data_IF_302186786863
#
_entry.id   IF_302186786863
#
_cell.length_a   1.000
_cell.length_b   1.000
_cell.length_c   1.000
_cell.angle_alpha   90.00
_cell.angle_beta   90.00
_cell.angle_gamma   90.00
#
_symmetry.space_group_name_H-M   'P 1'
#
loop_
_entity.id
_entity.type
_entity.pdbx_description
1 polymer ?
#
# COMPACT_ATOMS: atom_id res chain seq x y z
N UNK A 1 -4.75 -44.75 53.56
CA UNK A 1 -4.69 -43.14 54.25
C UNK A 1 -5.50 -42.26 53.10
N UNK A 2 -7.02 -42.13 52.49
CA UNK A 2 -7.56 -42.32 53.44
C UNK A 2 -7.88 -40.80 53.78
N UNK A 3 -9.34 -40.38 52.94
CA UNK A 3 -10.05 -40.76 51.86
C UNK A 3 -11.61 -39.10 51.91
N UNK A 4 -12.34 -38.93 51.33
CA UNK A 4 -13.62 -38.36 51.74
C UNK A 4 -13.37 -36.71 50.59
N UNK A 5 -13.95 -36.49 49.39
CA UNK A 5 -15.14 -37.29 48.61
C UNK A 5 -16.27 -36.07 49.03
N UNK A 6 -16.86 -35.25 48.91
CA UNK A 6 -18.55 -34.62 48.05
C UNK A 6 -18.23 -33.88 47.17
N UNK A 7 -18.67 -34.49 45.88
CA UNK A 7 -19.96 -35.30 45.25
C UNK A 7 -21.13 -34.27 45.82
N UNK A 8 -21.99 -33.68 44.53
CA UNK A 8 -23.06 -33.16 44.48
C UNK A 8 -23.81 -33.37 43.17
N UNK A 9 -24.76 -34.06 42.84
CA UNK A 9 -25.29 -34.70 41.39
C UNK A 9 -26.49 -34.18 41.77
N UNK A 10 -26.82 -33.56 40.74
CA UNK A 10 -28.62 -33.68 40.38
C UNK A 10 -29.69 -33.06 40.66
N UNK A 11 -31.50 -32.95 39.75
CA UNK A 11 -31.61 -33.40 38.61
C UNK A 11 -31.55 -32.35 37.51
N UNK A 12 -31.95 -32.27 36.30
CA UNK A 12 -32.88 -33.49 35.10
C UNK A 12 -34.38 -32.41 35.19
N UNK A 13 -34.38 -31.95 34.30
CA UNK A 13 -36.42 -32.16 33.71
C UNK A 13 -35.93 -31.91 31.92
N UNK A 14 -35.72 -33.35 31.42
CA UNK A 14 -36.33 -33.46 30.47
C UNK A 14 -37.61 -33.51 30.09
N UNK A 15 -38.00 -32.75 29.52
CA UNK A 15 -39.78 -32.63 28.63
C UNK A 15 -40.06 -33.00 27.29
N UNK A 16 -40.23 -34.09 27.06
CA UNK A 16 -39.98 -35.17 26.26
C UNK A 16 -41.87 -34.72 25.35
N UNK A 17 -41.77 -34.85 24.09
CA UNK A 17 -42.31 -35.30 22.77
C UNK A 17 -43.55 -34.70 22.23
N UNK A 18 -43.41 -34.38 20.66
CA UNK A 18 -43.79 -34.82 20.15
C UNK A 18 -45.72 -35.15 20.59
N UNK A 19 -46.65 -34.35 19.60
CA UNK A 19 -47.67 -34.36 19.06
C UNK A 19 -48.60 -33.83 18.31
N UNK A 20 -48.59 -33.81 16.93
CA UNK A 20 -49.91 -33.68 16.64
C UNK A 20 -49.44 -33.30 14.84
N UNK A 21 -48.60 -34.41 14.23
CA UNK A 21 -49.13 -34.50 12.62
C UNK A 21 -50.23 -34.93 12.50
N UNK A 22 -51.12 -34.57 11.56
CA UNK A 22 -52.13 -35.15 10.38
C UNK A 22 -53.88 -35.48 11.59
N UNK A 23 -54.53 -34.73 10.91
CA UNK A 23 -55.70 -34.91 10.21
C UNK A 23 -56.40 -33.61 9.97
N UNK A 24 -57.19 -33.32 9.12
CA UNK A 24 -58.67 -34.51 8.23
C UNK A 24 -58.66 -33.71 6.62
N UNK A 25 -59.00 -34.70 6.22
CA UNK A 25 -59.58 -34.35 4.73
C UNK A 25 -60.88 -34.04 4.84
N UNK A 26 -61.24 -33.27 3.36
CA UNK A 26 -62.42 -33.66 2.89
C UNK A 26 -63.54 -32.38 2.89
N UNK A 27 -64.00 -31.07 1.91
CA UNK A 27 -65.46 -31.33 1.74
C UNK A 27 -65.16 -30.68 0.38
N UNK A 28 -65.97 -31.22 -0.89
CA UNK A 28 -65.91 -31.31 -2.23
C UNK A 28 -67.11 -29.96 -1.99
N UNK A 29 -66.88 -28.88 -2.86
CA UNK A 29 -67.85 -28.22 -3.57
C UNK A 29 -67.55 -27.89 -4.92
N UNK A 30 -68.34 -28.39 -6.35
CA UNK A 30 -68.04 -28.30 -7.47
C UNK A 30 -69.02 -27.29 -7.97
N UNK A 31 -68.06 -26.09 -8.64
CA UNK A 31 -68.83 -25.44 -8.91
C UNK A 31 -68.15 -25.12 -10.84
N UNK A 32 -69.32 -25.09 -11.35
CA UNK A 32 -69.43 -25.48 -12.86
C UNK A 32 -68.42 -24.56 -13.89
N UNK A 33 -67.74 -24.96 -15.70
CA UNK A 33 -67.17 -24.28 -16.31
C UNK A 33 -68.43 -23.27 -16.63
N UNK A 34 -67.50 -21.99 -16.91
CA UNK A 34 -68.12 -20.76 -17.79
C UNK A 34 -67.06 -20.21 -18.47
N UNK A 35 -66.68 -20.24 -20.14
CA UNK A 35 -66.04 -19.83 -20.70
C UNK A 35 -65.61 -18.25 -20.53
N UNK A 36 -64.82 -17.99 -20.38
CA UNK A 36 -64.18 -16.25 -20.24
C UNK A 36 -62.91 -16.21 -21.48
N UNK A 37 -63.20 -16.07 -22.82
CA UNK A 37 -62.12 -15.60 -23.56
C UNK A 37 -61.44 -15.20 -23.29
N UNK A 38 -60.42 -15.19 -22.91
CA UNK A 38 -59.06 -13.74 -22.90
C UNK A 38 -58.60 -13.62 -24.29
N UNK A 39 -58.53 -12.52 -24.53
CA UNK A 39 -58.17 -12.03 -26.02
C UNK A 39 -56.61 -11.95 -25.55
N UNK A 40 -55.77 -12.58 -26.34
CA UNK A 40 -54.41 -12.22 -26.40
C UNK A 40 -53.88 -10.94 -27.52
N UNK A 41 -54.14 -10.14 -26.53
CA UNK A 41 -53.35 -8.55 -27.08
C UNK A 41 -51.41 -8.78 -26.89
N UNK A 42 -50.95 -9.28 -27.99
CA UNK A 42 -49.35 -9.40 -28.61
C UNK A 42 -49.35 -8.21 -28.31
N UNK A 43 -48.36 -7.72 -27.26
CA UNK A 43 -47.57 -6.34 -26.78
C UNK A 43 -46.52 -6.63 -27.67
N UNK A 44 -46.22 -6.47 -28.63
CA UNK A 44 -44.74 -6.56 -29.35
C UNK A 44 -43.89 -4.68 -28.87
N UNK A 45 -44.11 -4.96 -27.40
CA UNK A 45 -42.54 -4.13 -26.82
C UNK A 45 -41.54 -4.05 -27.84
N UNK A 46 -41.22 -2.77 -28.26
CA UNK A 46 -40.14 -3.07 -28.95
C UNK A 46 -38.86 -2.33 -28.07
N UNK A 47 -38.05 -3.48 -27.68
CA UNK A 47 -36.84 -3.20 -27.08
C UNK A 47 -35.94 -1.86 -27.44
N UNK A 48 -36.44 -0.71 -27.27
CA UNK A 48 -35.69 0.22 -26.74
C UNK A 48 -34.26 -0.55 -26.08
N UNK A 49 -33.22 -1.07 -26.55
CA UNK A 49 -32.20 -1.19 -25.98
C UNK A 49 -31.49 0.09 -24.77
N UNK A 50 -32.00 0.07 -23.21
CA UNK A 50 -31.56 0.87 -22.39
C UNK A 50 -30.30 -0.39 -22.35
N UNK A 51 -29.13 0.03 -22.63
CA UNK A 51 -27.72 -0.30 -22.35
C UNK A 51 -27.52 0.18 -21.36
N UNK A 52 -27.43 -0.48 -20.08
CA UNK A 52 -27.14 -0.04 -19.18
C UNK A 52 -26.20 0.35 -19.11
N UNK A 53 -25.25 1.90 -19.01
CA UNK A 53 -23.81 2.70 -18.82
C UNK A 53 -23.09 1.55 -18.15
N UNK A 54 -22.08 1.12 -19.03
CA UNK A 54 -21.13 0.44 -19.04
C UNK A 54 -20.32 1.21 -18.05
N UNK A 55 -20.49 0.96 -16.72
CA UNK A 55 -19.67 1.51 -15.24
C UNK A 55 -18.08 0.94 -16.18
N UNK A 56 -17.38 1.83 -16.35
CA UNK A 56 -15.88 1.47 -16.55
C UNK A 56 -15.42 1.20 -15.65
N UNK A 57 -14.67 -0.51 -15.69
CA UNK A 57 -14.55 -1.10 -14.29
C UNK A 57 -13.37 -0.44 -14.09
N UNK A 58 -13.50 -0.64 -12.77
CA UNK A 58 -12.36 0.11 -11.55
C UNK A 58 -10.76 -0.10 -11.44
N UNK A 59 -9.82 1.06 -11.81
CA UNK A 59 -8.69 0.95 -12.09
C UNK A 59 -8.04 0.28 -10.89
N UNK A 60 -7.33 -1.08 -10.76
CA UNK A 60 -6.96 -0.97 -9.09
C UNK A 60 -5.39 -0.32 -9.18
N UNK A 61 -5.36 0.23 -8.01
CA UNK A 61 -4.02 0.98 -7.63
C UNK A 61 -3.46 0.03 -6.35
N UNK A 62 -2.15 -0.64 -6.57
CA UNK A 62 -1.88 -1.57 -5.36
C UNK A 62 -0.88 -0.09 -4.50
N UNK A 63 -1.32 -0.07 -3.20
CA UNK A 63 -0.48 0.27 -2.57
C UNK A 63 0.38 -0.26 -0.92
N UNK A 64 1.78 -0.44 -1.66
CA UNK A 64 3.08 -1.30 -0.74
C UNK A 64 3.13 -0.80 0.70
N UNK A 65 2.44 0.55 1.00
CA UNK A 65 3.07 0.62 2.59
C UNK A 65 2.07 1.54 3.73
N UNK A 66 1.88 1.29 4.54
CA UNK A 66 1.21 2.23 5.01
C UNK A 66 1.73 3.05 6.01
N UNK A 67 2.36 4.76 5.30
CA UNK A 67 2.77 5.65 5.41
C UNK A 67 2.83 6.41 5.05
N UNK A 68 3.25 7.31 5.28
CA UNK A 68 2.95 9.03 4.26
C UNK A 68 3.63 8.77 3.32
N UNK A 69 4.36 7.94 2.99
CA UNK A 69 4.91 7.62 1.74
C UNK A 69 3.73 7.75 0.46
N UNK A 70 2.56 7.04 1.26
CA UNK A 70 0.95 6.67 0.30
C UNK A 70 0.87 7.85 0.22
N UNK A 71 0.59 8.82 0.52
CA UNK A 71 -0.46 10.12 0.74
C UNK A 71 -0.71 10.70 -0.40
N UNK A 72 0.11 10.73 -1.56
CA UNK A 72 -0.50 11.17 -3.18
C UNK A 72 -1.53 10.34 -3.50
N UNK A 73 -1.58 8.86 -3.34
CA UNK A 73 -2.64 7.75 -3.72
C UNK A 73 -3.74 8.01 -2.89
N UNK A 74 -3.84 8.38 -1.53
CA UNK A 74 -4.76 7.99 -0.66
C UNK A 74 -5.85 9.63 -1.05
N UNK A 75 -5.08 10.90 -1.07
CA UNK A 75 -5.70 11.91 -1.43
C UNK A 75 -6.33 12.02 -2.98
N UNK A 76 -5.46 11.67 -3.75
CA UNK A 76 -6.08 10.90 -5.08
C UNK A 76 -7.31 10.39 -4.87
N UNK A 77 -7.49 9.77 -4.61
CA UNK A 77 -8.70 8.83 -3.82
C UNK A 77 -9.78 9.51 -3.27
N UNK A 78 -9.79 9.83 -2.01
CA UNK A 78 -10.50 10.22 -1.23
C UNK A 78 -11.09 11.82 -1.68
N UNK A 79 -9.86 12.63 -2.01
CA UNK A 79 -10.24 13.66 -3.17
C UNK A 79 -11.32 13.68 -4.65
N UNK A 80 -11.34 12.26 -5.08
CA UNK A 80 -12.19 12.43 -5.81
C UNK A 80 -11.55 12.81 -7.37
N UNK A 81 -9.96 12.51 -7.16
CA UNK A 81 -9.50 12.84 -7.91
C UNK A 81 -9.68 11.72 -9.40
N UNK A 82 -9.19 10.48 -9.11
CA UNK A 82 -9.41 9.42 -10.21
C UNK A 82 -10.96 9.63 -10.72
N UNK A 83 -11.95 9.37 -9.76
CA UNK A 83 -13.14 9.75 -10.78
C UNK A 83 -13.77 10.64 -11.27
N UNK A 84 -13.14 12.15 -11.01
CA UNK A 84 -13.21 13.23 -11.79
C UNK A 84 -12.48 12.88 -13.00
N UNK A 85 -11.68 12.34 -13.11
CA UNK A 85 -10.56 11.74 -14.34
C UNK A 85 -11.20 10.87 -15.31
N UNK A 86 -12.34 10.55 -14.92
CA UNK A 86 -13.15 8.85 -15.90
C UNK A 86 -12.33 8.07 -15.82
N UNK A 87 -11.53 7.69 -13.99
CA UNK A 87 -11.03 6.73 -14.05
C UNK A 87 -11.25 6.21 -12.47
N UNK A 88 -11.87 5.69 -12.49
CA UNK A 88 -12.34 5.34 -11.24
C UNK A 88 -11.39 4.01 -10.32
N UNK A 89 -11.01 4.32 -9.68
CA UNK A 89 -9.65 3.73 -8.91
C UNK A 89 -10.29 3.09 -7.59
N UNK A 90 -9.46 1.45 -7.51
CA UNK A 90 -9.92 0.92 -6.25
C UNK A 90 -8.29 0.99 -5.74
N UNK A 91 -8.24 1.55 -4.36
CA UNK A 91 -6.94 1.23 -3.89
C UNK A 91 -6.94 -0.31 -3.08
N UNK A 92 -5.75 -0.69 -3.18
CA UNK A 92 -5.52 -2.11 -2.29
C UNK A 92 -4.25 -2.06 -1.68
N UNK A 93 -4.72 -2.83 -0.09
CA UNK A 93 -3.30 -2.30 0.26
C UNK A 93 -3.03 -4.03 0.25
N UNK A 94 -1.56 -3.69 -0.50
CA UNK A 94 -0.67 -5.10 -0.44
C UNK A 94 0.52 -4.96 1.08
N UNK A 95 0.98 -5.84 1.37
CA UNK A 95 1.60 -5.69 2.16
C UNK A 95 2.95 -6.55 2.14
N UNK A 96 4.15 -5.55 1.63
CA UNK A 96 5.36 -5.73 1.11
C UNK A 96 5.52 -5.58 -0.14
N UNK A 97 6.63 -5.23 -0.58
CA UNK A 97 7.14 -4.85 -1.91
C UNK A 97 7.59 -6.18 -3.03
N UNK A 98 7.75 -6.93 -2.48
CA UNK A 98 7.56 -8.55 -2.78
C UNK A 98 6.06 -9.01 -3.53
N UNK A 99 5.15 -8.82 -2.93
CA UNK A 99 4.01 -9.48 -3.06
C UNK A 99 2.84 -8.18 -3.78
N UNK A 100 3.30 -7.15 -3.60
CA UNK A 100 2.78 -6.03 -4.38
C UNK A 100 3.47 -6.01 -6.21
N UNK A 101 4.82 -6.25 -5.75
CA UNK A 101 5.27 -6.52 -7.45
C UNK A 101 4.42 -7.57 -7.90
N UNK A 102 4.40 -8.89 -7.73
CA UNK A 102 3.86 -9.99 -8.35
C UNK A 102 2.48 -9.73 -8.42
N UNK A 103 1.64 -8.61 -7.95
CA UNK A 103 0.43 -8.34 -8.27
C UNK A 103 0.24 -8.03 -9.40
N UNK A 104 1.37 -6.44 -9.51
CA UNK A 104 1.99 -5.78 -11.10
C UNK A 104 1.57 -6.76 -12.24
N UNK A 105 2.87 -7.63 -12.05
CA UNK A 105 3.16 -8.14 -12.96
C UNK A 105 2.31 -9.49 -13.71
N UNK A 106 1.53 -9.77 -12.73
CA UNK A 106 0.17 -10.88 -13.09
C UNK A 106 -0.53 -9.93 -13.45
N UNK A 107 -0.90 -8.79 -13.92
CA UNK A 107 -2.09 -7.78 -14.15
C UNK A 107 -2.96 -8.05 -13.62
N UNK A 108 -2.77 -8.27 -12.18
CA UNK A 108 -4.10 -8.01 -10.99
C UNK A 108 -3.73 -6.33 -10.92
N UNK A 109 -3.57 -5.58 -10.53
CA UNK A 109 -3.33 -4.54 -10.52
C UNK A 109 -2.47 -4.00 -11.38
N UNK A 110 -3.42 -2.95 -12.36
CA UNK A 110 -2.56 -2.07 -13.50
C UNK A 110 -1.39 -1.37 -12.88
N UNK A 111 -1.78 -0.81 -12.04
CA UNK A 111 -0.34 0.31 -11.20
C UNK A 111 -0.42 0.12 -9.80
N UNK A 112 0.71 -0.13 -9.39
CA UNK A 112 1.41 -0.12 -8.24
C UNK A 112 2.60 1.10 -7.28
N UNK A 113 2.09 1.21 -6.42
CA UNK A 113 2.90 2.37 -5.28
C UNK A 113 4.01 1.37 -5.17
N UNK A 114 4.98 1.56 -5.15
CA UNK A 114 5.69 0.12 -4.11
C UNK A 114 7.35 1.29 -4.45
N UNK A 115 8.11 0.75 -4.18
CA UNK A 115 9.57 1.29 -3.66
C UNK A 115 10.22 0.91 -5.03
N UNK A 116 11.37 2.02 -5.78
CA UNK A 116 11.81 1.81 -6.56
C UNK A 116 12.90 0.69 -6.60
N UNK A 117 13.79 0.69 -5.62
CA UNK A 117 14.81 -0.33 -5.48
C UNK A 117 14.71 -1.72 -5.88
N UNK A 118 13.21 -2.25 -5.41
CA UNK A 118 12.20 -3.36 -5.79
C UNK A 118 11.70 -3.55 -7.65
N UNK A 119 11.67 -2.51 -8.23
CA UNK A 119 11.14 -2.12 -9.33
C UNK A 119 12.72 -2.56 -10.39
N UNK A 120 13.82 -2.27 -9.76
CA UNK A 120 15.11 -2.26 -10.00
C UNK A 120 15.59 -4.15 -10.42
N UNK A 121 15.45 -4.34 -8.86
CA UNK A 121 15.58 -5.60 -8.80
C UNK A 121 14.91 -6.68 -9.81
N UNK A 122 13.42 -6.22 -9.83
CA UNK A 122 12.28 -7.44 -10.69
C UNK A 122 12.59 -6.94 -12.04
N UNK A 123 13.21 -6.05 -12.59
CA UNK A 123 13.65 -5.71 -13.93
C UNK A 123 14.58 -6.41 -14.20
N UNK A 124 15.78 -6.70 -13.12
CA UNK A 124 16.82 -6.97 -13.65
C UNK A 124 16.55 -8.75 -13.88
N UNK A 125 15.31 -9.22 -13.64
CA UNK A 125 14.68 -10.80 -14.06
C UNK A 125 14.12 -11.14 -15.24
N UNK A 126 14.20 -9.95 -16.34
CA UNK A 126 13.47 -9.37 -17.56
C UNK A 126 11.84 -9.43 -17.22
N UNK A 127 11.11 -8.99 -16.11
CA UNK A 127 9.94 -8.82 -16.18
C UNK A 127 9.71 -6.86 -16.35
N UNK A 128 8.24 -7.54 -17.54
CA UNK A 128 8.04 -5.79 -17.78
C UNK A 128 7.58 -5.19 -16.39
N UNK A 129 8.14 -4.61 -16.06
CA UNK A 129 7.81 -3.01 -15.58
C UNK A 129 8.33 -1.92 -15.40
N UNK A 130 7.82 -1.19 -14.87
CA UNK A 130 8.41 0.09 -15.69
C UNK A 130 7.87 1.32 -14.20
N UNK A 131 8.84 2.13 -13.62
CA UNK A 131 8.51 3.24 -13.06
C UNK A 131 8.31 4.39 -14.36
N UNK A 132 6.83 5.15 -13.43
CA UNK A 132 6.22 6.03 -14.38
C UNK A 132 6.34 7.28 -13.54
N UNK A 133 6.16 7.10 -12.61
CA UNK A 133 6.64 8.47 -11.85
C UNK A 133 7.75 8.31 -10.28
N UNK A 134 8.29 9.03 -9.82
CA UNK A 134 9.00 9.24 -8.56
C UNK A 134 8.35 9.94 -7.71
N UNK A 135 8.04 9.36 -6.53
CA UNK A 135 6.65 10.25 -5.24
C UNK A 135 7.43 10.24 -4.76
N UNK A 136 8.61 9.81 -4.21
CA UNK A 136 9.53 10.43 -3.02
C UNK A 136 11.24 10.00 -3.47
N UNK A 137 12.06 10.61 -3.87
CA UNK A 137 13.23 10.80 -4.83
C UNK A 137 14.65 10.79 -3.48
N UNK A 138 13.94 10.90 -2.10
CA UNK A 138 14.88 10.83 -1.15
C UNK A 138 14.93 9.53 -0.35
N UNK A 139 15.34 8.69 1.29
CA UNK A 139 15.13 8.37 2.08
C UNK A 139 13.33 8.86 2.44
N UNK A 140 12.99 7.94 3.43
CA UNK A 140 12.13 8.56 4.23
C UNK A 140 11.32 7.60 4.91
N UNK A 141 12.32 7.64 6.29
CA UNK A 141 12.81 6.78 7.24
C UNK A 141 13.60 7.25 8.23
N UNK A 142 13.68 7.04 9.28
CA UNK A 142 14.46 7.00 10.27
C UNK A 142 14.54 5.76 11.15
N UNK A 143 16.21 5.36 11.64
CA UNK A 143 16.35 4.15 12.36
C UNK A 143 16.25 4.75 13.65
N UNK A 144 15.28 3.85 14.52
CA UNK A 144 14.74 3.89 15.55
C UNK A 144 14.79 3.39 16.39
N UNK A 145 15.74 3.49 17.77
CA UNK A 145 16.38 2.41 18.49
C UNK A 145 15.69 2.59 20.27
N UNK A 146 15.88 1.70 20.83
CA UNK A 146 15.90 1.58 22.60
C UNK A 146 16.74 2.46 22.75
N UNK A 147 16.68 3.30 24.45
CA UNK A 147 17.57 3.88 25.29
C UNK A 147 18.61 2.87 25.37
N UNK A 148 19.86 3.66 25.26
CA UNK A 148 21.00 3.23 25.44
C UNK A 148 21.67 2.45 24.39
N UNK A 149 21.42 2.59 23.12
CA UNK A 149 21.65 2.87 21.71
C UNK A 149 22.10 4.23 21.07
N UNK A 150 22.98 4.80 21.27
CA UNK A 150 23.08 6.50 21.13
C UNK A 150 24.25 6.69 19.79
N UNK A 151 24.52 5.85 19.23
CA UNK A 151 25.36 5.83 17.75
C UNK A 151 25.35 5.25 17.17
N UNK A 152 25.49 4.41 15.66
CA UNK A 152 26.05 3.81 14.92
C UNK A 152 26.43 2.47 15.26
N UNK A 153 27.51 2.53 15.72
CA UNK A 153 28.53 1.29 16.48
C UNK A 153 27.89 0.48 17.29
N UNK A 154 27.09 1.13 18.57
CA UNK A 154 26.22 0.12 19.21
C UNK A 154 25.01 -0.30 18.94
N UNK A 155 24.88 -0.68 17.48
CA UNK A 155 24.13 -1.24 16.61
C UNK A 155 24.42 -3.12 17.03
N UNK A 156 25.88 -2.86 17.13
CA UNK A 156 26.37 -4.14 16.70
C UNK A 156 26.04 -5.38 17.90
N UNK A 157 25.85 -6.44 17.76
CA UNK A 157 24.65 -7.30 18.17
C UNK A 157 23.32 -7.37 18.46
N UNK A 158 22.92 -5.88 17.71
CA UNK A 158 21.46 -5.67 18.16
C UNK A 158 20.67 -6.40 17.03
N UNK A 159 19.11 -6.38 17.52
CA UNK A 159 18.05 -6.64 16.74
C UNK A 159 17.54 -5.26 16.26
N UNK A 160 17.20 -5.23 14.67
CA UNK A 160 16.74 -4.09 14.04
C UNK A 160 15.32 -4.60 12.91
N UNK A 161 14.32 -4.09 13.35
CA UNK A 161 12.99 -4.36 12.47
C UNK A 161 13.15 -3.61 11.14
N UNK A 162 12.47 -4.47 10.09
CA UNK A 162 12.22 -3.73 8.75
C UNK A 162 10.88 -4.47 8.54
N UNK A 163 10.44 -3.55 7.90
CA UNK A 163 8.94 -4.23 6.96
C UNK A 163 8.64 -5.89 6.08
N UNK A 164 9.86 -5.56 5.38
CA UNK A 164 9.87 -6.94 4.68
C UNK A 164 11.24 -6.75 3.99
N UNK A 165 12.28 -8.23 3.27
CA UNK A 165 12.70 -8.06 3.02
C UNK A 165 12.73 -7.53 1.78
N UNK A 166 13.73 -6.97 1.17
CA UNK A 166 13.59 -6.40 -0.64
C UNK A 166 12.60 -4.88 -0.63
N UNK A 167 12.05 -4.69 0.90
CA UNK A 167 11.77 -3.54 0.64
C UNK A 167 12.19 -2.23 0.81
N UNK A 168 11.93 -1.36 0.61
CA UNK A 168 12.95 0.37 1.21
C UNK A 168 13.63 0.38 2.44
N UNK A 169 12.83 -0.25 3.27
CA UNK A 169 13.53 -0.48 5.07
C UNK A 169 14.36 -1.17 4.98
N UNK A 170 14.32 -2.40 4.34
CA UNK A 170 15.29 -2.93 4.27
C UNK A 170 16.77 -2.67 3.84
N UNK A 171 16.52 -1.98 2.14
CA UNK A 171 17.47 -1.32 1.65
C UNK A 171 18.37 -0.03 2.28
N UNK A 172 17.11 0.73 2.81
CA UNK A 172 17.77 1.57 3.51
C UNK A 172 18.96 1.13 4.81
N UNK A 173 18.03 0.55 5.27
CA UNK A 173 18.95 -0.40 6.84
C UNK A 173 20.28 -0.67 6.33
N UNK A 174 20.52 -1.48 5.09
CA UNK A 174 21.93 -2.08 4.36
C UNK A 174 22.47 -0.92 4.25
N UNK A 175 22.48 0.05 3.36
CA UNK A 175 22.57 0.93 2.72
C UNK A 175 23.22 1.64 4.11
N UNK A 176 22.48 2.16 4.85
CA UNK A 176 23.00 3.13 6.30
C UNK A 176 24.10 2.33 6.86
N UNK A 177 23.94 0.85 7.58
CA UNK A 177 24.80 0.33 8.08
C UNK A 177 26.04 0.32 7.31
N UNK A 178 26.39 0.04 5.98
CA UNK A 178 27.55 0.21 5.31
C UNK A 178 28.11 1.20 4.95
N UNK A 179 27.62 2.60 5.40
CA UNK A 179 28.09 3.90 5.24
C UNK A 179 28.66 3.95 6.61
N UNK A 180 28.09 3.39 7.95
CA UNK A 180 28.19 3.35 9.29
C UNK A 180 29.70 1.95 9.57
N UNK A 181 30.05 1.51 8.14
CA UNK A 181 31.06 0.59 8.93
C UNK A 181 30.52 -0.58 8.93
N UNK A 182 29.19 -1.03 9.55
CA UNK A 182 28.69 -2.43 10.12
C UNK A 182 28.09 -3.15 8.89
N UNK A 183 27.94 -4.10 9.38
CA UNK A 183 27.98 -5.64 8.14
C UNK A 183 26.35 -5.83 8.55
N UNK A 184 25.74 -6.12 7.63
CA UNK A 184 24.30 -6.56 7.89
C UNK A 184 24.40 -8.04 8.16
N UNK A 185 23.55 -8.65 8.74
CA UNK A 185 23.29 -10.10 9.16
C UNK A 185 24.30 -10.51 10.11
N UNK A 186 25.65 -10.23 9.97
CA UNK A 186 26.56 -10.75 10.89
C UNK A 186 27.07 -9.86 11.94
N UNK A 187 27.20 -8.62 12.31
CA UNK A 187 27.63 -7.85 13.21
C UNK A 187 26.04 -6.81 13.83
N UNK A 188 24.73 -6.59 12.74
CA UNK A 188 23.54 -6.69 12.75
C UNK A 188 22.75 -7.77 12.47
N UNK A 189 21.74 -7.88 13.76
CA UNK A 189 20.54 -8.89 13.25
C UNK A 189 19.37 -7.80 12.37
N UNK A 190 18.65 -8.44 11.20
CA UNK A 190 17.85 -7.77 10.90
C UNK A 190 16.08 -8.58 10.75
N UNK A 191 15.75 -8.21 11.09
CA UNK A 191 14.49 -9.32 11.51
C UNK A 191 13.03 -8.15 10.61
N UNK A 192 12.20 -9.53 9.80
CA UNK A 192 10.92 -8.40 9.17
C UNK A 192 9.91 -8.65 9.72
N UNK A 193 9.04 -7.64 9.93
CA UNK A 193 7.77 -7.20 11.12
C UNK A 193 6.67 -7.24 10.31
N UNK A 194 6.62 -7.77 8.91
CA UNK A 194 5.51 -7.82 7.59
C UNK A 194 4.62 -6.39 7.49
N UNK A 195 5.61 -5.36 8.13
CA UNK A 195 5.10 -3.87 7.70
C UNK A 195 5.52 -3.06 8.91
N UNK A 196 5.37 -1.52 8.37
CA UNK A 196 6.08 -0.60 9.31
C UNK A 196 5.43 -0.63 10.73
N UNK A 197 3.84 -0.54 10.75
CA UNK A 197 3.48 -0.53 12.12
C UNK A 197 3.79 -1.10 13.02
N UNK A 198 4.01 -2.93 12.67
CA UNK A 198 4.24 -4.00 12.93
C UNK A 198 5.53 -3.95 14.06
N UNK A 199 6.39 -2.89 13.41
CA UNK A 199 7.86 -2.98 13.86
C UNK A 199 7.72 -2.09 15.64
N UNK A 200 6.79 -0.98 15.98
CA UNK A 200 6.77 0.03 16.90
C UNK A 200 6.23 -1.25 17.98
N UNK A 201 4.92 -2.25 18.33
CA UNK A 201 4.79 -2.83 19.01
C UNK A 201 6.21 -3.76 19.02
N UNK A 202 6.94 -4.12 18.49
CA UNK A 202 7.79 -5.35 18.43
C UNK A 202 8.66 -4.55 19.26
N UNK A 203 9.22 -3.44 19.39
CA UNK A 203 10.14 -2.40 20.10
C UNK A 203 9.58 -2.61 21.35
N UNK A 204 8.47 -2.69 21.80
CA UNK A 204 7.45 -2.17 22.78
C UNK A 204 7.41 -3.44 23.70
N UNK A 205 7.55 -4.40 22.89
CA UNK A 205 7.65 -5.59 23.94
C UNK A 205 9.28 -5.93 23.72
N UNK A 206 10.01 -5.09 23.83
CA UNK A 206 11.61 -5.81 23.76
C UNK A 206 12.38 -6.95 22.76
N UNK A 207 11.28 -6.92 21.61
CA UNK A 207 11.50 -8.40 20.62
C UNK A 207 12.69 -7.63 20.00
N UNK A 208 12.56 -6.59 19.47
CA UNK A 208 13.61 -5.84 18.88
C UNK A 208 14.37 -4.35 19.69
N UNK A 209 15.98 -4.57 19.33
CA UNK A 209 16.35 -3.09 19.63
C UNK A 209 16.02 -1.83 19.61
N UNK A 210 15.58 -1.52 17.89
CA UNK A 210 15.32 -0.15 16.78
C UNK A 210 14.60 -1.36 15.46
N UNK A 211 14.26 -0.36 14.82
CA UNK A 211 13.91 -0.64 13.87
C UNK A 211 14.05 0.79 13.05
N UNK A 212 13.52 -0.16 11.41
CA UNK A 212 13.57 1.46 10.60
C UNK A 212 11.88 1.89 10.30
N UNK A 213 11.53 3.20 10.74
CA UNK A 213 10.23 3.42 10.80
C UNK A 213 10.21 5.06 9.88
N UNK A 214 9.10 4.62 9.27
CA UNK A 214 8.59 6.03 8.61
C UNK A 214 7.39 6.59 9.27
N UNK A 215 7.24 7.92 8.41
CA UNK A 215 6.09 8.79 9.43
C UNK A 215 4.49 8.13 9.00
N UNK A 216 3.96 8.15 9.72
CA UNK A 216 3.74 8.81 10.97
C UNK A 216 4.19 7.82 12.61
N UNK A 217 4.61 6.45 12.00
CA UNK A 217 5.63 5.24 12.92
C UNK A 217 6.66 5.98 13.86
N UNK A 218 7.29 6.68 13.13
CA UNK A 218 8.94 7.00 13.52
C UNK A 218 8.22 8.25 14.87
N UNK A 219 6.88 9.25 14.75
CA UNK A 219 7.16 9.90 15.81
C UNK A 219 6.36 9.90 16.79
N UNK A 220 5.06 8.31 16.49
CA UNK A 220 4.56 7.43 17.71
C UNK A 220 5.59 7.04 18.67
N UNK A 221 7.01 6.34 17.55
CA UNK A 221 7.73 5.80 18.42
C UNK A 221 8.51 6.37 19.21
N UNK A 222 8.98 7.93 19.02
CA UNK A 222 9.74 8.79 19.38
C UNK A 222 8.66 9.57 20.96
N UNK A 223 7.51 9.56 20.46
CA UNK A 223 6.52 10.19 21.52
C UNK A 223 6.60 8.85 22.98
N UNK A 224 6.80 7.54 22.25
CA UNK A 224 6.54 6.81 23.48
C UNK A 224 8.23 6.25 24.07
N UNK A 225 8.86 7.35 23.88
CA UNK A 225 10.14 7.73 24.60
C UNK A 225 11.62 6.75 23.83
N UNK A 226 11.16 6.32 22.53
CA UNK A 226 12.30 5.64 21.78
C UNK A 226 13.25 6.75 21.00
N UNK A 227 14.41 6.43 20.91
CA UNK A 227 15.35 7.39 20.46
C UNK A 227 15.03 7.38 18.70
N UNK A 228 15.23 8.34 18.20
CA UNK A 228 15.77 8.78 16.54
C UNK A 228 17.41 8.49 16.56
N UNK A 229 18.10 7.40 16.15
CA UNK A 229 19.26 7.00 15.96
C UNK A 229 20.27 8.00 14.74
N UNK A 230 19.10 7.75 13.90
CA UNK A 230 19.53 8.53 12.49
C UNK A 230 17.86 8.91 11.45
N UNK A 231 17.95 10.24 11.14
CA UNK A 231 17.13 10.62 10.27
C UNK A 231 17.68 10.45 8.58
N UNK A 232 17.44 9.12 8.12
CA UNK A 232 18.60 8.38 7.02
C UNK A 232 18.32 9.81 5.72
N UNK A 233 17.74 10.45 5.60
CA UNK A 233 17.95 11.73 4.12
C UNK A 233 19.11 12.31 4.77
N UNK A 234 19.45 12.66 6.00
CA UNK A 234 20.88 13.24 6.48
C UNK A 234 21.92 12.23 6.16
N UNK A 235 21.63 11.00 6.61
CA UNK A 235 23.18 9.95 6.06
C UNK A 235 23.85 10.56 4.19
N UNK A 236 22.67 11.27 4.01
CA UNK A 236 23.86 11.00 2.52
C UNK A 236 23.73 9.89 1.32
N UNK A 237 22.93 9.01 1.19
CA UNK A 237 22.22 7.82 0.28
C UNK A 237 21.69 8.34 -0.54
N UNK A 238 21.75 8.33 -1.49
CA UNK A 238 20.80 8.16 -3.25
C UNK A 238 19.77 7.27 -2.87
N UNK A 239 17.97 7.44 -3.30
CA UNK A 239 17.41 6.74 -2.53
C UNK A 239 15.97 6.83 -3.72
N UNK A 240 15.38 6.35 -4.61
CA UNK A 240 14.24 6.57 -4.98
C UNK A 240 13.19 5.52 -4.13
N UNK A 241 12.75 6.04 -3.19
CA UNK A 241 11.96 5.86 -1.68
C UNK A 241 10.57 5.17 -2.39
N UNK A 242 9.64 6.06 -2.77
CA UNK A 242 8.06 5.71 -3.31
C UNK A 242 7.80 6.21 -5.09
N UNK A 243 7.48 5.15 -5.61
CA UNK A 243 7.23 5.23 -7.13
C UNK A 243 6.38 4.59 -8.01
N UNK A 244 5.69 5.48 -8.43
CA UNK A 244 4.42 4.75 -9.20
C UNK A 244 4.82 3.85 -10.50
N UNK A 245 4.33 2.54 -10.18
CA UNK A 245 4.35 1.72 -11.32
C UNK A 245 3.70 1.08 -11.73
N UNK A 246 4.06 0.61 -13.45
CA UNK A 246 3.12 0.12 -14.31
C UNK A 246 3.74 -0.73 -15.11
N UNK A 247 2.92 -1.95 -16.08
CA UNK A 247 3.74 -2.58 -17.03
C UNK A 247 4.59 -1.53 -18.69
N UNK A 248 5.08 -1.99 -19.13
CA UNK A 248 5.40 -0.98 -20.98
C UNK A 248 3.88 -1.29 -21.55
N UNK A 249 3.45 -2.87 -21.42
CA UNK A 249 2.67 -3.38 -22.31
C UNK A 249 0.91 -2.58 -21.81
N UNK A 250 1.23 -2.30 -20.29
CA UNK A 250 -0.13 -1.42 -19.96
C UNK A 250 -0.28 0.07 -20.59
N UNK A 251 1.03 0.75 -20.70
CA UNK A 251 1.18 1.70 -21.32
C UNK A 251 0.88 1.61 -22.70
N UNK A 252 1.10 1.08 -23.53
CA UNK A 252 1.35 0.71 -24.87
C UNK A 252 -0.60 0.45 -25.26
N UNK A 253 -1.49 -0.33 -24.12
CA UNK A 253 -2.62 -0.62 -24.78
C UNK A 253 -3.41 0.34 -23.83
N UNK A 254 -3.29 1.17 -22.76
CA UNK A 254 -4.38 2.06 -21.71
C UNK A 254 -3.75 3.17 -21.45
N UNK A 255 -2.38 3.47 -22.78
CA UNK A 255 -2.06 5.20 -22.66
C UNK A 255 -2.98 6.13 -21.99
N UNK A 256 -4.28 6.47 -22.79
CA UNK A 256 -4.95 7.33 -22.01
C UNK A 256 -5.52 7.43 -20.77
N UNK A 257 -5.42 6.32 -19.92
CA UNK A 257 -5.79 6.10 -18.70
C UNK A 257 -4.45 5.99 -17.71
N UNK A 258 -3.43 5.55 -18.42
CA UNK A 258 -2.15 6.17 -17.77
C UNK A 258 -1.98 7.22 -17.47
N UNK A 259 -2.31 8.14 -18.32
CA UNK A 259 -2.42 9.93 -18.51
C UNK A 259 -3.23 10.37 -17.29
N UNK A 260 -4.45 10.07 -17.29
CA UNK A 260 -5.19 10.22 -16.68
C UNK A 260 -4.94 9.70 -14.48
N UNK A 261 -4.51 8.71 -14.93
CA UNK A 261 -3.63 8.14 -13.32
C UNK A 261 -2.77 9.56 -13.07
N UNK A 262 -2.00 9.71 -13.85
CA UNK A 262 -1.18 10.29 -13.88
C UNK A 262 -1.00 12.08 -13.34
N UNK A 263 -2.56 12.18 -13.92
CA UNK A 263 -2.74 14.07 -13.74
C UNK A 263 -3.72 13.89 -12.13
N UNK A 264 -4.63 12.89 -12.45
CA UNK A 264 -5.18 12.55 -10.70
C UNK A 264 -4.11 13.05 -9.66
N UNK A 265 -2.62 12.12 -9.56
CA UNK A 265 -1.98 12.30 -8.49
C UNK A 265 -1.25 14.03 -8.43
N UNK A 266 -1.28 14.34 -9.84
CA UNK A 266 -0.97 15.38 -9.88
C UNK A 266 -1.69 16.87 -9.16
N UNK A 267 -2.87 16.81 -9.39
CA UNK A 267 -3.63 17.26 -8.51
C UNK A 267 -4.15 17.30 -7.04
N UNK A 268 -4.01 15.63 -7.06
CA UNK A 268 -4.26 15.53 -4.85
C UNK A 268 -2.79 16.31 -4.24
N UNK A 269 -1.33 16.04 -5.55
CA UNK A 269 -0.21 16.78 -4.74
C UNK A 269 -0.40 18.26 -4.67
N UNK A 270 -1.84 18.89 -5.75
CA UNK A 270 -1.76 20.28 -5.57
C UNK A 270 -2.84 20.61 -4.44
N UNK A 271 -3.79 19.40 -3.96
CA UNK A 271 -4.42 19.94 -3.16
C UNK A 271 -3.58 19.20 -1.58
N UNK A 272 -2.83 18.37 -1.14
CA UNK A 272 -1.85 17.93 -0.31
C UNK A 272 -1.15 19.64 0.39
N UNK A 273 -0.50 20.27 -0.52
CA UNK A 273 -0.01 21.55 -0.75
C UNK A 273 -0.96 22.61 -0.06
N UNK A 274 -2.05 22.66 -1.01
CA UNK A 274 -3.01 23.67 -0.59
C UNK A 274 -4.26 23.81 0.78
N UNK A 275 -4.66 22.33 1.04
CA UNK A 275 -5.27 21.90 1.95
C UNK A 275 -4.81 21.04 3.14
N UNK A 276 -4.18 21.68 4.08
CA UNK A 276 -3.81 20.85 4.98
C UNK A 276 -4.84 20.18 5.86
N UNK A 277 -6.12 20.97 5.88
CA UNK A 277 -6.72 19.96 6.87
C UNK A 277 -7.39 18.79 6.21
N UNK A 278 -7.89 19.18 5.06
CA UNK A 278 -8.16 17.65 4.42
C UNK A 278 -7.11 16.67 4.13
N UNK A 279 -5.53 16.97 4.34
CA UNK A 279 -4.92 16.28 3.99
C UNK A 279 -4.88 15.52 5.34
N UNK A 280 -4.47 16.04 6.45
CA UNK A 280 -4.46 15.63 7.87
C UNK A 280 -5.72 14.51 8.32
N UNK A 281 -7.58 14.83 7.38
CA UNK A 281 -8.45 13.78 7.52
C UNK A 281 -7.98 12.90 6.78
N UNK A 282 -7.37 12.56 5.87
CA UNK A 282 -7.26 11.65 4.99
C UNK A 282 -5.99 10.93 5.77
N UNK A 283 -4.51 11.35 6.46
CA UNK A 283 -3.87 10.88 7.41
C UNK A 283 -4.44 10.08 8.59
N UNK A 284 -5.42 10.70 9.35
CA UNK A 284 -5.56 10.32 10.17
C UNK A 284 -6.95 9.01 10.14
N UNK A 285 -7.22 8.96 8.94
CA UNK A 285 -8.58 8.09 8.61
C UNK A 285 -7.46 6.44 7.94
N UNK A 286 -6.40 6.97 7.28
CA UNK A 286 -5.51 5.96 6.55
C UNK A 286 -4.64 5.11 7.67
N UNK A 287 -3.75 6.01 8.78
CA UNK A 287 -3.18 5.85 9.47
C UNK A 287 -4.05 5.31 10.79
N UNK A 288 -4.87 5.54 10.97
CA UNK A 288 -6.08 5.05 11.74
C UNK A 288 -4.73 5.78 13.69
N UNK A 289 -4.99 6.88 13.80
CA UNK A 289 -4.37 7.71 14.86
C UNK A 289 -5.52 9.23 14.92
N UNK A 290 -5.39 9.53 15.71
CA UNK A 290 -6.00 11.19 16.25
C UNK A 290 -4.80 12.24 16.94
N UNK A 291 -3.75 11.60 17.12
CA UNK A 291 -3.06 12.60 17.72
C UNK A 291 -2.28 13.66 17.07
N UNK A 292 -2.45 14.96 17.04
CA UNK A 292 -2.60 15.71 16.20
C UNK A 292 -0.49 16.05 16.00
N UNK A 293 0.01 16.04 16.79
CA UNK A 293 1.70 16.12 17.25
C UNK A 293 1.99 15.20 16.28
N UNK A 294 1.55 13.93 15.84
CA UNK A 294 2.08 12.82 15.05
C UNK A 294 1.21 13.26 13.48
N UNK A 295 0.35 14.03 13.58
CA UNK A 295 -0.63 14.25 12.69
C UNK A 295 0.04 15.35 11.93
N UNK A 296 0.51 16.26 12.63
CA UNK A 296 1.44 17.64 12.20
C UNK A 296 2.71 17.57 11.88
N UNK A 297 3.00 16.51 12.51
CA UNK A 297 4.29 16.13 12.11
C UNK A 297 4.69 15.49 10.83
N UNK A 298 3.33 14.41 10.76
CA UNK A 298 3.49 13.49 9.56
C UNK A 298 3.68 14.81 8.41
N UNK A 299 2.12 15.52 8.54
CA UNK A 299 2.01 16.34 7.16
C UNK A 299 3.45 17.31 6.66
N UNK A 300 3.88 17.93 7.90
CA UNK A 300 5.13 18.64 7.75
C UNK A 300 6.18 18.33 7.18
N UNK A 301 6.87 16.97 7.58
CA UNK A 301 7.47 16.32 6.99
C UNK A 301 7.61 15.52 5.37
N UNK A 302 6.30 15.45 4.99
CA UNK A 302 6.09 14.66 3.97
C UNK A 302 5.04 15.42 2.64
N UNK A 303 4.69 16.47 3.05
CA UNK A 303 4.41 17.72 1.89
C UNK A 303 5.38 18.19 1.56
N UNK A 304 6.58 18.66 1.43
CA UNK A 304 7.71 19.50 0.65
C UNK A 304 8.57 18.45 -0.33
N UNK A 305 7.86 16.75 0.14
CA UNK A 305 8.60 15.99 -0.64
C UNK A 305 7.93 15.54 -1.91
N UNK A 306 6.48 16.33 -1.91
CA UNK A 306 6.13 15.70 -3.05
C UNK A 306 5.88 16.95 -4.60
N UNK A 307 6.48 16.43 -5.29
CA UNK A 307 6.57 17.20 -6.38
C UNK A 307 5.23 17.32 -7.02
N UNK A 308 4.94 18.01 -7.82
CA UNK A 308 3.74 18.69 -8.81
C UNK A 308 3.94 17.61 -10.07
N UNK A 309 4.98 17.77 -10.82
CA UNK A 309 5.77 16.72 -11.79
C UNK A 309 6.34 15.73 -11.25
N UNK A 310 6.16 14.75 -10.94
CA UNK A 310 6.42 13.70 -10.09
C UNK A 310 7.67 12.66 -10.83
N UNK A 311 9.02 13.11 -11.70
CA UNK A 311 10.06 12.51 -12.19
C UNK A 311 10.75 11.41 -11.20
N UNK A 312 11.23 10.47 -11.74
CA UNK A 312 11.91 9.45 -10.50
C UNK A 312 13.51 10.28 -10.88
N UNK A 313 14.55 9.72 -9.81
CA UNK A 313 15.62 9.85 -9.68
C UNK A 313 16.04 8.87 -10.37
N UNK A 314 17.40 9.09 -11.09
CA UNK A 314 17.76 8.27 -11.81
C UNK A 314 19.17 8.02 -10.88
N UNK A 315 19.65 8.66 -9.98
CA UNK A 315 20.71 8.77 -9.18
C UNK A 315 20.36 7.60 -7.79
N UNK A 316 18.98 7.43 -7.66
CA UNK A 316 18.14 6.76 -6.34
C UNK A 316 18.04 5.35 -7.04
N UNK A 317 17.63 5.25 -8.80
CA UNK A 317 17.92 4.18 -9.31
C UNK A 317 19.46 3.75 -9.38
N UNK A 318 20.39 4.14 -9.80
CA UNK A 318 21.95 3.62 -9.99
C UNK A 318 22.66 3.41 -8.44
N UNK A 319 22.00 4.16 -7.26
CA UNK A 319 21.97 3.63 -6.13
C UNK A 319 21.44 2.44 -6.26
N UNK A 320 20.09 1.54 -6.06
CA UNK A 320 19.64 0.49 -6.33
C UNK A 320 20.36 -0.52 -7.36
N UNK A 321 21.03 -0.49 -8.61
CA UNK A 321 21.86 -0.89 -9.62
C UNK A 321 23.35 -1.37 -8.55
N UNK A 322 23.78 -0.72 -8.27
CA UNK A 322 24.84 -0.55 -7.52
C UNK A 322 25.23 -1.39 -6.22
N UNK A 323 23.61 -1.92 -5.48
CA UNK A 323 23.63 -2.37 -4.08
C UNK A 323 23.55 -4.01 -4.85
N UNK A 324 22.60 -3.93 -5.78
CA UNK A 324 22.21 -5.09 -6.65
C UNK A 324 23.54 -5.66 -6.80
N UNK A 325 24.31 -5.16 -7.92
CA UNK A 325 25.46 -5.42 -8.27
C UNK A 325 26.67 -6.61 -7.34
N UNK A 326 26.31 -5.80 -6.04
CA UNK A 326 27.36 -6.59 -4.91
C UNK A 326 26.95 -8.63 -5.31
N UNK A 327 25.27 -8.23 -5.28
CA UNK A 327 24.99 -9.54 -5.33
C UNK A 327 24.88 -10.67 -6.76
N UNK A 328 24.44 -9.58 -7.58
CA UNK A 328 24.11 -9.85 -9.04
C UNK A 328 24.40 -9.10 -9.68
N UNK A 329 26.14 -9.87 -10.23
CA UNK A 329 27.03 -8.93 -10.93
C UNK A 329 26.59 -8.58 -12.59
N UNK A 330 25.19 -9.46 -12.83
CA UNK A 330 24.50 -8.68 -14.09
C UNK A 330 23.92 -7.15 -14.14
N UNK A 331 23.69 -6.62 -13.21
CA UNK A 331 23.17 -5.49 -12.54
C UNK A 331 24.27 -4.35 -13.23
N UNK A 332 25.60 -4.36 -13.40
CA UNK A 332 25.94 -3.42 -14.07
C UNK A 332 25.96 -3.39 -15.31
N UNK A 333 25.38 -4.03 -16.37
CA UNK A 333 24.73 -4.34 -17.58
C UNK A 333 24.10 -3.41 -17.90
N UNK A 334 23.10 -2.93 -16.99
CA UNK A 334 21.76 -2.19 -16.98
C UNK A 334 21.97 -0.54 -17.04
N UNK A 335 21.35 0.45 -16.88
CA UNK A 335 21.41 1.78 -16.89
C UNK A 335 20.01 2.01 -16.10
N UNK A 336 20.03 2.98 -15.47
CA UNK A 336 18.96 4.07 -14.80
C UNK A 336 17.65 3.99 -15.79
N UNK A 337 18.00 4.60 -16.91
CA UNK A 337 17.29 4.18 -17.73
C UNK A 337 16.24 3.28 -18.56
N UNK A 338 16.51 1.92 -18.18
CA UNK A 338 16.21 1.39 -18.50
C UNK A 338 14.53 0.96 -17.79
N UNK A 339 14.73 1.26 -16.99
CA UNK A 339 13.53 1.02 -15.44
C UNK A 339 12.52 1.95 -15.50
N UNK A 340 12.78 2.97 -16.16
CA UNK A 340 11.98 4.44 -16.37
C UNK A 340 10.86 4.27 -17.76
N UNK A 341 9.78 5.10 -17.74
CA UNK A 341 8.96 5.66 -19.04
C UNK A 341 8.39 6.67 -18.47
N UNK A 342 9.57 7.93 -18.79
CA UNK A 342 9.24 9.36 -18.51
C UNK A 342 7.75 9.68 -20.17
N UNK A 343 7.19 9.22 -20.77
CA UNK A 343 6.88 9.71 -21.88
C UNK A 343 5.73 9.79 -21.22
N UNK A 344 4.98 9.60 -19.93
CA UNK A 344 3.64 10.23 -19.64
C UNK A 344 3.94 11.55 -19.17
N UNK A 345 4.88 11.36 -17.72
CA UNK A 345 5.36 12.72 -17.61
C UNK A 345 5.52 13.97 -18.63
N UNK A 346 6.41 13.73 -19.58
CA UNK A 346 6.84 14.74 -20.76
C UNK A 346 5.63 14.91 -21.73
N UNK A 347 4.57 13.94 -21.36
CA UNK A 347 3.09 14.68 -22.45
C UNK A 347 2.38 15.68 -21.48
N UNK A 348 2.61 15.47 -20.47
CA UNK A 348 1.74 16.30 -19.58
C UNK A 348 1.79 17.24 -19.18
N UNK A 349 3.93 17.42 -19.29
CA UNK A 349 4.18 18.88 -18.94
C UNK A 349 4.41 19.39 -20.39
N UNK A 350 4.29 18.89 -21.40
CA UNK A 350 4.18 19.22 -22.80
C UNK A 350 2.39 19.97 -22.93
N UNK A 351 1.84 19.13 -22.24
CA UNK A 351 0.51 19.94 -22.51
C UNK A 351 -0.09 21.53 -21.50
N UNK A 352 0.48 21.01 -20.32
CA UNK A 352 0.64 22.13 -19.01
C UNK A 352 1.41 23.34 -19.61
N UNK A 353 2.25 23.74 -20.63
CA UNK A 353 3.17 24.62 -21.24
C UNK A 353 2.36 25.48 -22.04
N UNK A 354 1.37 24.97 -22.49
CA UNK A 354 0.50 25.70 -23.62
C UNK A 354 -0.52 26.30 -23.44
N UNK A 355 -0.93 26.11 -21.66
CA UNK A 355 -2.03 26.91 -21.84
C UNK A 355 -1.09 28.28 -20.48
#
# INVERSE_FOLDING_TARGET
MENARTKFNTPVLQHSNEARRSAIMKSNVTISKMHLLCLMITVSTLSWGWGSPAFAQAVRIAVGAASVASLPTWVAHDGGYFARAAVPAELIYIRGGPQTMSALVSGEVPFAQIYGGALVAAGLTGVDTVIVAGLINQPFSSVITTKGIDKPEDLRGKKIGISTFGSATDFALRLALKKWGLKADSEVSILQMRGVPEILPAMASGALHGGVLSPPTNMMAIRAGFKELAYLPQVGISFQHTSLATTRRYIEKNRPTALKVMRAYSAAIGRIKADKAFTLKVLSKYMSTTDSVVLDYSYNVGQPLFRTVSYPTLEGIQAALDFLAEKEPKAKQFQPKDFVDLSLLQEIEKAEAKK
#
